data_IF_736234682729
#
_entry.id   IF_736234682729
#
_cell.length_a   1.000
_cell.length_b   1.000
_cell.length_c   1.000
_cell.angle_alpha   90.00
_cell.angle_beta   90.00
_cell.angle_gamma   90.00
#
_symmetry.space_group_name_H-M   'P 1'
#
loop_
_entity.id
_entity.type
_entity.pdbx_description
1 polymer ?
#
# COMPACT_ATOMS: atom_id res chain seq x y z
N UNK A 1 -30.74 2.49 -9.86
CA UNK A 1 -29.09 1.66 -9.41
C UNK A 1 -28.21 2.20 -10.19
N UNK A 2 -27.16 2.51 -9.08
CA UNK A 2 -26.11 2.59 -9.95
C UNK A 2 -25.48 1.44 -9.99
N UNK A 3 -25.06 1.13 -11.33
CA UNK A 3 -23.94 -0.09 -11.26
C UNK A 3 -22.66 0.38 -10.35
N UNK A 4 -22.70 -0.68 -9.48
CA UNK A 4 -21.43 -0.38 -8.80
C UNK A 4 -19.94 -0.99 -9.72
N UNK A 5 -19.57 -0.64 -10.20
CA UNK A 5 -17.96 -0.40 -11.43
C UNK A 5 -17.36 -1.46 -10.68
N UNK A 6 -17.36 -2.72 -9.83
CA UNK A 6 -15.70 -3.44 -9.41
C UNK A 6 -15.19 -2.78 -10.15
N UNK A 7 -14.22 -1.82 -9.09
CA UNK A 7 -12.54 -1.37 -10.10
C UNK A 7 -12.40 -2.00 -10.43
N UNK A 8 -11.47 -2.31 -11.38
CA UNK A 8 -10.52 -3.25 -12.58
C UNK A 8 -9.49 -3.83 -10.89
N UNK A 9 -8.80 -5.01 -10.50
CA UNK A 9 -8.01 -4.97 -9.63
C UNK A 9 -6.85 -5.08 -10.71
N UNK A 10 -6.21 -4.43 -9.09
CA UNK A 10 -4.91 -3.65 -9.55
C UNK A 10 -3.56 -5.43 -10.23
N UNK A 11 -2.89 -4.70 -10.92
CA UNK A 11 -1.48 -5.87 -11.40
C UNK A 11 -0.37 -5.49 -10.82
N UNK A 12 0.49 -6.20 -11.13
CA UNK A 12 1.81 -6.42 -10.97
C UNK A 12 2.26 -5.49 -11.85
N UNK A 13 1.88 -5.13 -13.15
CA UNK A 13 2.35 -4.31 -14.20
C UNK A 13 2.41 -2.80 -14.09
N UNK A 14 1.37 -2.34 -13.20
CA UNK A 14 1.12 -0.92 -12.63
C UNK A 14 2.01 -0.34 -11.27
N UNK A 15 2.22 -1.32 -10.98
CA UNK A 15 2.88 -1.30 -10.06
C UNK A 15 4.80 -1.11 -9.86
N UNK A 16 5.35 0.28 -9.80
CA UNK A 16 6.71 0.47 -10.19
C UNK A 16 7.02 1.07 -8.72
N UNK A 17 8.38 0.36 -8.49
CA UNK A 17 9.24 0.38 -7.42
C UNK A 17 10.37 1.13 -7.98
N UNK A 18 10.96 2.26 -6.93
CA UNK A 18 11.83 2.91 -6.89
C UNK A 18 12.49 2.99 -5.43
N UNK A 19 13.68 4.19 -5.35
CA UNK A 19 13.94 4.61 -4.23
C UNK A 19 13.61 6.74 -4.03
N UNK A 20 13.62 6.25 -2.84
CA UNK A 20 13.80 7.92 -2.47
C UNK A 20 15.03 8.58 -2.15
N UNK A 21 15.55 9.86 -1.99
CA UNK A 21 16.65 10.20 -1.57
C UNK A 21 17.50 9.68 -0.36
N UNK A 22 17.17 8.41 0.19
CA UNK A 22 17.80 8.06 1.45
C UNK A 22 17.77 6.23 0.74
N UNK A 23 17.42 6.05 -0.15
CA UNK A 23 17.87 5.00 -0.88
C UNK A 23 16.93 3.90 -0.62
N UNK A 24 15.62 4.52 0.51
CA UNK A 24 14.64 3.62 0.18
C UNK A 24 13.17 3.40 -0.26
N UNK A 25 12.76 2.02 -0.55
CA UNK A 25 11.62 1.51 -1.57
C UNK A 25 10.69 2.51 -1.34
N UNK A 26 10.27 3.07 -2.39
CA UNK A 26 9.10 3.66 -2.75
C UNK A 26 8.26 3.15 -3.59
N UNK A 27 7.22 2.33 -3.42
CA UNK A 27 6.02 2.25 -4.61
C UNK A 27 5.15 3.29 -4.91
N UNK A 28 5.38 3.01 -6.29
CA UNK A 28 4.17 3.87 -6.65
C UNK A 28 3.05 3.34 -8.07
N UNK A 29 1.82 3.84 -7.28
CA UNK A 29 0.75 3.22 -8.01
C UNK A 29 -0.07 4.17 -8.92
N UNK A 30 -0.83 3.94 -10.08
CA UNK A 30 -1.96 4.79 -10.43
C UNK A 30 -2.78 5.05 -9.92
N UNK A 31 -2.70 7.21 -10.18
CA UNK A 31 -3.64 8.03 -8.98
C UNK A 31 -4.67 7.29 -8.16
N UNK A 32 -5.80 6.75 -8.87
CA UNK A 32 -6.85 5.88 -8.80
C UNK A 32 -6.80 5.24 -7.62
N UNK A 33 -6.11 4.26 -7.94
CA UNK A 33 -5.64 3.07 -6.94
C UNK A 33 -5.02 3.52 -5.70
N UNK A 34 -3.82 4.37 -5.77
CA UNK A 34 -3.45 5.70 -4.57
C UNK A 34 -4.95 6.20 -3.98
N UNK A 35 -5.35 7.06 -4.93
CA UNK A 35 -6.11 7.53 -4.15
C UNK A 35 -7.43 6.66 -3.25
N UNK A 36 -7.88 5.54 -4.00
CA UNK A 36 -8.65 4.77 -3.12
C UNK A 36 -7.92 4.05 -2.05
N UNK A 37 -6.89 3.09 -2.17
CA UNK A 37 -5.94 3.24 -0.92
C UNK A 37 -5.42 3.88 0.39
N UNK A 38 -5.77 5.36 -0.15
CA UNK A 38 -5.40 6.33 0.68
C UNK A 38 -6.64 6.15 1.49
N UNK A 39 -7.63 6.51 0.95
CA UNK A 39 -9.27 6.17 1.38
C UNK A 39 -9.28 5.40 2.56
N UNK A 40 -9.33 4.55 1.69
CA UNK A 40 -9.11 2.78 2.81
C UNK A 40 -8.01 2.97 4.25
N UNK A 41 -7.34 3.66 3.75
CA UNK A 41 -5.92 3.74 5.14
C UNK A 41 -6.55 4.68 6.08
N UNK A 42 -7.27 5.97 5.83
CA UNK A 42 -7.69 7.22 6.81
C UNK A 42 -9.34 7.04 7.12
N UNK A 43 -9.83 5.96 6.15
CA UNK A 43 -10.99 5.79 6.98
C UNK A 43 -11.74 4.52 8.11
N UNK A 44 -12.57 4.94 8.83
CA UNK A 44 -12.76 4.13 9.93
C UNK A 44 -11.80 3.74 11.65
N UNK A 45 -10.46 4.58 11.66
CA UNK A 45 -9.82 4.72 12.20
C UNK A 45 -10.40 4.59 14.00
N UNK A 46 -11.44 5.06 14.26
CA UNK A 46 -11.79 4.77 15.81
C UNK A 46 -12.77 3.56 16.25
N UNK A 47 -12.76 2.77 15.95
CA UNK A 47 -13.55 1.83 16.44
C UNK A 47 -13.23 -0.28 16.16
N UNK A 48 -11.60 -0.10 16.10
CA UNK A 48 -11.10 -1.56 16.23
C UNK A 48 -10.49 -1.83 17.78
N UNK A 49 -11.50 -2.58 18.28
CA UNK A 49 -11.12 -3.41 19.60
C UNK A 49 -9.67 -3.63 20.01
N UNK A 50 -9.58 -3.15 21.22
CA UNK A 50 -8.09 -3.55 22.05
C UNK A 50 -7.20 -4.64 21.41
N UNK A 51 -6.42 -4.20 20.75
CA UNK A 51 -5.57 -5.18 19.91
C UNK A 51 -4.37 -4.75 19.03
N UNK A 52 -3.56 -3.58 19.92
CA UNK A 52 -2.54 -2.78 18.60
C UNK A 52 -2.58 -2.35 17.69
N UNK A 53 -3.21 -1.07 18.28
CA UNK A 53 -2.35 -0.04 17.32
C UNK A 53 -3.23 0.85 15.65
N UNK A 54 -4.09 1.28 16.12
CA UNK A 54 -4.65 2.60 14.95
C UNK A 54 -4.98 1.51 13.39
N UNK A 55 -5.60 0.74 12.95
CA UNK A 55 -5.79 0.56 11.52
C UNK A 55 -7.01 -0.77 11.56
N UNK A 56 -7.78 -0.48 10.49
CA UNK A 56 -9.01 -1.13 10.14
C UNK A 56 -8.34 -2.49 9.39
N UNK A 57 -9.07 -3.45 9.65
CA UNK A 57 -8.43 -4.82 9.28
C UNK A 57 -9.65 -4.96 8.18
N UNK A 58 -8.67 -5.05 7.05
CA UNK A 58 -9.59 -5.98 5.59
C UNK A 58 -10.14 -7.58 5.34
N UNK A 59 -11.07 -7.79 5.42
CA UNK A 59 -10.82 -9.15 5.11
C UNK A 59 -10.09 -9.91 3.89
N UNK A 60 -9.55 -11.14 3.67
CA UNK A 60 -8.72 -12.16 3.01
C UNK A 60 -9.97 -11.65 1.58
N UNK A 61 -10.55 -11.29 0.72
CA UNK A 61 -11.33 -10.78 -0.46
C UNK A 61 -12.05 -9.85 -0.69
N UNK A 62 -11.36 -8.59 0.11
CA UNK A 62 -11.21 -7.54 -0.29
C UNK A 62 -10.59 -7.34 -1.73
N UNK A 63 -10.78 -5.52 -2.04
CA UNK A 63 -9.81 -5.16 -3.06
C UNK A 63 -8.30 -4.61 -2.21
N UNK A 64 -8.70 -4.07 -1.28
CA UNK A 64 -7.15 -3.37 -0.41
C UNK A 64 -6.43 -4.81 0.31
N UNK A 65 -7.00 -5.85 0.79
CA UNK A 65 -6.11 -6.94 0.32
C UNK A 65 -5.53 -7.43 -0.51
N UNK A 66 -6.65 -7.81 -1.93
CA UNK A 66 -5.92 -8.06 -3.28
C UNK A 66 -4.63 -7.03 -3.57
N UNK A 67 -4.97 -5.88 -3.51
CA UNK A 67 -4.31 -4.63 -4.30
C UNK A 67 -2.93 -4.74 -2.84
N UNK A 68 -2.77 -5.12 -1.80
CA UNK A 68 -2.05 -5.13 -1.32
C UNK A 68 -1.03 -6.14 -1.28
N UNK A 69 -1.28 -7.35 -1.57
CA UNK A 69 -0.93 -8.63 -1.87
C UNK A 69 -0.12 -8.40 -3.23
N UNK A 70 -0.87 -7.87 -4.61
CA UNK A 70 -0.01 -7.27 -5.71
C UNK A 70 1.07 -6.70 -5.43
N UNK A 71 0.78 -5.36 -4.50
CA UNK A 71 1.90 -4.57 -4.33
C UNK A 71 3.14 -5.74 -3.70
N UNK A 72 3.18 -6.45 -2.55
CA UNK A 72 4.09 -6.76 -1.97
C UNK A 72 4.85 -8.30 -2.59
N UNK A 73 4.21 -8.64 -4.00
CA UNK A 73 4.99 -9.14 -4.84
C UNK A 73 5.64 -8.51 -6.36
N UNK A 74 5.13 -7.37 -5.93
CA UNK A 74 6.10 -6.59 -6.72
C UNK A 74 7.47 -5.67 -6.43
N UNK A 75 7.18 -5.50 -5.06
CA UNK A 75 8.40 -5.65 -4.06
C UNK A 75 9.49 -6.06 -4.00
N UNK A 76 8.80 -7.78 -3.71
CA UNK A 76 9.88 -9.08 -3.41
C UNK A 76 10.38 -8.83 -4.82
N UNK A 77 9.57 -9.03 -6.13
CA UNK A 77 10.27 -9.32 -7.52
C UNK A 77 11.61 -8.18 -7.73
N UNK A 78 11.13 -7.20 -7.26
CA UNK A 78 12.42 -5.66 -7.03
C UNK A 78 13.19 -5.22 -6.39
N UNK A 79 13.38 -5.98 -5.32
CA UNK A 79 14.20 -6.15 -3.72
C UNK A 79 13.99 -7.47 -2.86
N UNK A 80 14.07 -8.35 -3.28
CA UNK A 80 14.03 -9.84 -2.82
C UNK A 80 14.74 -9.53 -1.45
N UNK A 81 15.79 -8.93 -1.01
CA UNK A 81 16.79 -8.92 0.21
C UNK A 81 16.35 -7.88 1.07
N UNK A 82 14.88 -6.68 0.83
CA UNK A 82 14.72 -6.23 1.97
C UNK A 82 13.69 -6.47 3.06
N UNK A 83 14.29 -6.15 4.34
CA UNK A 83 14.12 -6.43 5.50
C UNK A 83 12.21 -6.48 5.85
N UNK A 84 12.06 -7.14 6.35
CA UNK A 84 10.42 -7.28 6.47
C UNK A 84 9.43 -8.37 5.92
N UNK A 85 10.19 -8.70 4.43
CA UNK A 85 9.41 -9.21 2.74
C UNK A 85 9.79 -10.77 3.72
N UNK A 86 10.74 -11.31 3.91
CA UNK A 86 10.89 -12.59 3.42
C UNK A 86 10.12 -13.39 4.93
N UNK A 87 8.75 -12.75 5.19
CA UNK A 87 8.10 -13.43 5.84
C UNK A 87 7.17 -13.45 5.11
N UNK A 88 6.61 -12.81 3.82
CA UNK A 88 5.84 -12.96 3.07
C UNK A 88 5.84 -14.49 2.15
N UNK A 89 7.22 -14.36 1.68
CA UNK A 89 7.19 -15.61 1.13
C UNK A 89 6.98 -17.11 1.90
N UNK A 90 7.08 -16.91 2.97
CA UNK A 90 7.09 -18.15 3.62
C UNK A 90 6.67 -18.42 4.34
N UNK A 91 5.22 -16.94 4.77
CA UNK A 91 4.41 -17.36 5.84
C UNK A 91 3.13 -16.45 5.15
N UNK A 92 3.05 -15.84 4.32
CA UNK A 92 1.87 -15.27 3.96
C UNK A 92 1.75 -13.56 4.52
N UNK A 93 2.94 -13.59 5.76
CA UNK A 93 2.26 -12.30 6.56
C UNK A 93 3.75 -11.33 5.68
N UNK A 94 3.29 -9.81 5.65
CA UNK A 94 4.07 -8.70 5.48
C UNK A 94 3.72 -7.49 6.08
N UNK A 95 5.46 -6.93 6.00
CA UNK A 95 5.25 -5.49 7.02
C UNK A 95 5.83 -4.64 5.60
N UNK A 96 5.24 -3.27 5.12
CA UNK A 96 6.14 -2.57 4.15
C UNK A 96 6.09 -1.12 4.75
N UNK A 97 7.31 -1.16 5.79
CA UNK A 97 7.08 0.49 6.27
C UNK A 97 7.76 1.75 5.03
N UNK A 98 8.41 1.35 3.47
CA UNK A 98 8.58 2.21 2.76
C UNK A 98 7.04 2.79 2.19
N UNK A 99 7.59 4.34 1.46
CA UNK A 99 6.65 4.97 0.78
C UNK A 99 5.61 4.51 0.02
N UNK A 100 4.22 4.49 -0.30
CA UNK A 100 3.14 4.00 -1.46
C UNK A 100 2.87 5.51 -1.61
N UNK A 101 2.71 5.80 -2.94
CA UNK A 101 1.99 6.97 -3.57
C UNK A 101 1.40 6.75 -4.97
N UNK A 102 0.62 7.64 -5.51
CA UNK A 102 0.31 8.21 -6.73
C UNK A 102 1.29 8.65 -7.85
N UNK A 103 1.53 8.20 -8.94
CA UNK A 103 2.64 8.93 -9.79
C UNK A 103 2.31 10.30 -9.55
N UNK A 104 1.69 10.88 -9.59
CA UNK A 104 1.48 12.33 -9.57
C UNK A 104 1.76 13.08 -8.67
N UNK A 105 1.86 12.18 -7.14
CA UNK A 105 2.46 12.49 -5.72
C UNK A 105 3.94 12.91 -5.33
N UNK A 106 4.04 12.08 -6.89
CA UNK A 106 6.11 11.94 -6.52
C UNK A 106 6.44 12.58 -7.46
N UNK A 107 7.96 13.09 -7.54
CA UNK A 107 9.32 14.28 -7.60
C UNK A 107 10.54 12.91 -8.05
N UNK A 108 10.24 12.07 -9.57
CA UNK A 108 11.57 11.45 -9.78
C UNK A 108 12.76 12.26 -9.67
N UNK A 109 12.99 13.36 -9.72
CA UNK A 109 13.93 14.06 -10.28
C UNK A 109 14.10 14.38 -8.64
N UNK A 110 14.19 14.89 -7.90
CA UNK A 110 14.46 14.95 -6.36
C UNK A 110 14.29 13.50 -5.51
N UNK A 111 13.37 12.67 -5.63
CA UNK A 111 13.50 11.50 -5.29
C UNK A 111 12.74 11.69 -3.97
N UNK A 112 11.29 12.62 -3.83
CA UNK A 112 10.54 12.69 -2.86
C UNK A 112 9.06 13.59 -3.80
N UNK A 113 8.25 13.47 -2.81
CA UNK A 113 7.08 13.92 -2.61
C UNK A 113 6.98 15.19 -3.39
N UNK A 114 6.40 15.52 -4.47
CA UNK A 114 5.73 16.61 -5.19
C UNK A 114 4.22 17.78 -4.10
N UNK A 115 4.69 18.47 -3.60
CA UNK A 115 3.74 19.61 -2.98
C UNK A 115 2.82 19.07 -2.18
N UNK A 116 3.40 18.34 -1.30
CA UNK A 116 2.69 17.51 -0.39
C UNK A 116 1.48 17.56 0.24
N UNK A 117 1.17 19.32 0.63
CA UNK A 117 -0.13 19.40 0.69
C UNK A 117 -1.33 19.41 -0.38
N UNK A 118 -0.88 19.61 -1.59
CA UNK A 118 -1.55 19.39 -2.55
C UNK A 118 -1.64 17.45 -2.90
N UNK A 119 -0.77 16.92 -2.75
CA UNK A 119 -0.88 15.46 -3.25
C UNK A 119 -1.34 14.55 -2.03
N UNK A 120 -1.32 14.62 -0.56
CA UNK A 120 -1.99 14.10 0.22
C UNK A 120 -2.53 13.06 0.20
N UNK A 121 -3.37 13.38 -0.98
CA UNK A 121 -4.66 12.31 -0.91
C UNK A 121 -4.61 11.25 -1.46
N UNK A 122 -3.44 11.12 -2.17
CA UNK A 122 -2.17 10.15 -2.87
C UNK A 122 -1.44 9.04 -2.20
N UNK A 123 -1.51 9.38 -0.45
CA UNK A 123 -0.32 8.92 -0.04
C UNK A 123 -0.84 7.68 1.19
N UNK A 124 -0.45 6.57 0.57
CA UNK A 124 -0.99 5.40 1.18
C UNK A 124 -0.30 5.32 2.53
N UNK A 125 -0.59 4.67 3.46
CA UNK A 125 -0.17 5.15 4.92
C UNK A 125 0.51 3.56 4.62
N UNK A 126 0.92 2.64 5.85
CA UNK A 126 2.26 1.46 5.97
C UNK A 126 1.59 0.80 5.57
N UNK A 127 1.81 -0.26 4.65
CA UNK A 127 1.55 -1.72 4.04
C UNK A 127 1.79 -2.69 4.93
N UNK A 128 0.40 -3.50 5.51
CA UNK A 128 0.47 -4.88 6.58
C UNK A 128 -0.63 -5.87 5.65
N UNK A 129 0.37 -7.45 6.02
CA UNK A 129 -0.67 -8.83 5.48
C UNK A 129 -0.36 -9.50 6.87
N UNK A 130 -1.56 -9.98 7.07
CA UNK A 130 -1.46 -11.03 8.26
C UNK A 130 -1.38 -12.35 7.67
N UNK A 131 -0.72 -13.66 8.71
CA UNK A 131 -0.43 -14.60 8.37
C UNK A 131 -1.87 -15.37 8.20
N UNK A 132 -3.33 -14.70 8.30
CA UNK A 132 -4.44 -15.33 7.89
C UNK A 132 -5.20 -14.95 6.61
N UNK A 133 -3.92 -14.10 6.38
CA UNK A 133 -4.19 -13.41 4.91
C UNK A 133 -5.10 -12.01 5.03
N UNK A 134 -5.58 -11.29 5.80
CA UNK A 134 -5.72 -10.19 6.15
C UNK A 134 -5.13 -9.25 6.21
N UNK A 135 -5.72 -7.73 5.22
CA UNK A 135 -4.78 -6.66 5.46
C UNK A 135 -5.11 -5.83 6.54
N UNK A 136 -4.38 -4.81 6.78
CA UNK A 136 -4.64 -3.34 7.39
C UNK A 136 -3.30 -2.03 6.97
N UNK A 137 -3.51 -1.11 7.38
CA UNK A 137 -2.73 -0.30 7.03
C UNK A 137 -2.18 0.47 8.19
N UNK A 138 -0.65 0.26 7.95
CA UNK A 138 0.39 0.99 9.58
C UNK A 138 0.00 2.59 9.70
N UNK A 139 0.04 3.10 10.86
CA UNK A 139 0.03 4.37 11.36
C UNK A 139 1.57 4.68 11.11
#
# INVERSE_FOLDING_TARGET
MTASTTAADLTTAQVTITLDQWDRPVVLLPDDVAARLAVSSRTDVRNYGYGHFESRIFGVDTYETRAIRTIFAAILSAHPDDRGLAQYERFGTGYFYGWTVGVSGWDSAVRTWRDYDATKHLHVDGLHLEHDGRSHFGS
#
